data_IF_493661132744
#
_entry.id   IF_493661132744
#
_cell.length_a   1.000
_cell.length_b   1.000
_cell.length_c   1.000
_cell.angle_alpha   90.00
_cell.angle_beta   90.00
_cell.angle_gamma   90.00
#
_symmetry.space_group_name_H-M   'P 1'
#
loop_
_entity.id
_entity.type
_entity.pdbx_description
1 polymer ?
#
# COMPACT_ATOMS: atom_id res chain seq x y z
N UNK A 1 -13.95 -23.07 -8.61
CA UNK A 1 -13.74 -22.53 -9.01
C UNK A 1 -12.71 -23.66 -10.43
N UNK A 2 -11.81 -24.78 -10.47
CA UNK A 2 -11.41 -25.81 -10.95
C UNK A 2 -12.62 -26.66 -11.87
N UNK A 3 -13.58 -26.16 -10.68
CA UNK A 3 -15.18 -27.06 -11.44
C UNK A 3 -16.12 -26.41 -12.27
N UNK A 4 -15.88 -24.84 -12.49
CA UNK A 4 -16.40 -23.99 -12.88
C UNK A 4 -15.66 -23.83 -14.45
N UNK A 5 -14.64 -24.42 -14.62
CA UNK A 5 -13.71 -24.30 -15.99
C UNK A 5 -13.97 -25.81 -16.42
N UNK A 6 -14.01 -26.67 -15.31
CA UNK A 6 -14.20 -28.27 -15.70
C UNK A 6 -15.41 -28.06 -17.12
N UNK A 7 -16.63 -27.31 -15.94
CA UNK A 7 -17.93 -27.29 -16.59
C UNK A 7 -17.90 -26.54 -18.22
N UNK A 8 -17.39 -25.47 -18.40
CA UNK A 8 -16.70 -24.60 -19.84
C UNK A 8 -16.03 -25.44 -20.56
N UNK A 9 -15.31 -26.34 -20.09
CA UNK A 9 -14.76 -27.33 -20.87
C UNK A 9 -15.86 -28.30 -21.79
N UNK A 10 -16.64 -29.09 -20.48
CA UNK A 10 -17.27 -29.84 -21.17
C UNK A 10 -18.50 -28.98 -22.20
N UNK A 11 -18.71 -28.14 -21.97
CA UNK A 11 -20.09 -27.24 -22.73
C UNK A 11 -19.46 -26.66 -23.88
N UNK A 12 -18.39 -26.58 -24.00
CA UNK A 12 -17.46 -26.32 -25.24
C UNK A 12 -17.61 -27.50 -26.06
N UNK A 13 -16.89 -28.37 -25.74
CA UNK A 13 -16.63 -29.97 -26.45
C UNK A 13 -18.39 -30.37 -26.65
N UNK A 14 -19.32 -29.81 -25.84
CA UNK A 14 -20.35 -30.37 -26.50
C UNK A 14 -21.28 -29.85 -26.87
N UNK A 15 -20.81 -28.60 -27.47
CA UNK A 15 -21.26 -27.39 -28.04
C UNK A 15 -21.09 -27.35 -29.61
N UNK A 16 -19.26 -28.25 -29.91
CA UNK A 16 -18.40 -28.41 -31.23
C UNK A 16 -19.11 -29.71 -31.78
N UNK A 17 -19.29 -30.58 -30.75
CA UNK A 17 -19.67 -32.25 -31.26
C UNK A 17 -21.31 -31.88 -31.54
N UNK A 18 -21.91 -31.24 -31.46
CA UNK A 18 -23.55 -30.77 -31.91
C UNK A 18 -23.43 -31.59 -33.53
N UNK A 19 -24.87 -32.13 -33.43
CA UNK A 19 -24.70 -32.37 -35.29
C UNK A 19 -25.70 -31.15 -35.43
N UNK A 20 -25.95 -30.22 -35.19
CA UNK A 20 -26.51 -29.21 -35.78
C UNK A 20 -25.59 -27.58 -36.43
N UNK A 21 -25.61 -27.19 -37.37
CA UNK A 21 -25.16 -25.74 -38.22
C UNK A 21 -24.64 -24.93 -36.98
N UNK A 22 -23.80 -24.56 -37.36
CA UNK A 22 -23.07 -23.50 -36.13
C UNK A 22 -22.69 -22.27 -37.47
N UNK A 23 -23.35 -21.22 -36.74
CA UNK A 23 -23.04 -19.78 -37.13
C UNK A 23 -22.31 -18.67 -36.12
N UNK A 24 -21.56 -17.96 -36.60
CA UNK A 24 -21.33 -16.65 -35.88
C UNK A 24 -22.15 -16.36 -34.79
N UNK A 25 -23.50 -16.08 -34.96
CA UNK A 25 -24.47 -15.97 -33.85
C UNK A 25 -24.32 -17.16 -32.42
N UNK A 26 -24.38 -18.15 -32.98
CA UNK A 26 -24.08 -19.48 -31.59
C UNK A 26 -22.94 -19.49 -31.24
N UNK A 27 -21.53 -19.14 -32.06
CA UNK A 27 -20.23 -18.76 -31.20
C UNK A 27 -20.41 -17.68 -30.17
N UNK A 28 -20.60 -16.57 -31.02
CA UNK A 28 -21.26 -15.04 -30.04
C UNK A 28 -21.64 -15.67 -28.44
N UNK A 29 -23.11 -16.30 -28.78
CA UNK A 29 -23.25 -16.77 -27.76
C UNK A 29 -23.03 -17.89 -26.68
N UNK A 30 -22.24 -18.48 -27.25
CA UNK A 30 -21.17 -19.49 -26.55
C UNK A 30 -20.56 -18.56 -25.26
N UNK A 31 -19.31 -17.92 -25.91
CA UNK A 31 -18.40 -16.73 -25.55
C UNK A 31 -18.76 -15.36 -24.63
N UNK A 32 -20.25 -15.37 -25.05
CA UNK A 32 -21.34 -14.30 -24.16
C UNK A 32 -21.23 -14.91 -22.74
N UNK A 33 -21.90 -16.35 -23.03
CA UNK A 33 -22.54 -17.03 -21.91
C UNK A 33 -21.20 -17.42 -20.44
N UNK A 34 -19.87 -18.13 -21.94
CA UNK A 34 -18.45 -18.53 -20.64
C UNK A 34 -18.11 -16.56 -19.76
N UNK A 35 -18.17 -15.62 -20.46
CA UNK A 35 -17.62 -14.56 -20.50
C UNK A 35 -18.71 -13.75 -19.34
N UNK A 36 -19.81 -13.84 -19.30
CA UNK A 36 -20.18 -13.52 -18.06
C UNK A 36 -21.03 -14.43 -16.99
N UNK A 37 -20.61 -15.63 -17.01
CA UNK A 37 -20.30 -16.31 -15.97
C UNK A 37 -19.01 -15.92 -15.09
N UNK A 38 -18.13 -15.93 -15.64
CA UNK A 38 -16.62 -15.97 -15.01
C UNK A 38 -16.56 -14.33 -14.19
N UNK A 39 -17.32 -13.03 -15.19
CA UNK A 39 -17.80 -11.72 -14.76
C UNK A 39 -18.68 -11.44 -13.82
N UNK A 40 -19.82 -12.68 -13.08
CA UNK A 40 -20.29 -12.93 -12.04
C UNK A 40 -19.42 -12.85 -10.53
N UNK A 41 -18.50 -14.05 -11.20
CA UNK A 41 -17.46 -14.60 -10.20
C UNK A 41 -16.40 -13.25 -9.85
N UNK A 42 -15.77 -12.64 -10.40
CA UNK A 42 -15.07 -11.74 -10.15
C UNK A 42 -15.91 -9.90 -9.86
N UNK A 43 -16.58 -10.18 -10.17
CA UNK A 43 -17.89 -8.99 -9.45
C UNK A 43 -17.94 -9.51 -7.77
N UNK A 44 -18.17 -10.64 -7.82
CA UNK A 44 -18.48 -11.32 -6.47
C UNK A 44 -17.34 -11.03 -5.38
N UNK A 45 -16.07 -10.86 -6.12
CA UNK A 45 -14.44 -11.75 -5.36
C UNK A 45 -14.64 -9.47 -5.24
N UNK A 46 -14.57 -8.69 -5.83
CA UNK A 46 -14.47 -7.46 -6.05
C UNK A 46 -15.47 -6.85 -5.01
N UNK A 47 -16.62 -7.12 -4.41
CA UNK A 47 -17.98 -6.69 -3.78
C UNK A 47 -16.89 -6.92 -2.12
N UNK A 48 -16.20 -8.16 -2.15
CA UNK A 48 -16.04 -8.52 -1.14
C UNK A 48 -14.80 -7.47 -0.28
N UNK A 49 -14.43 -6.44 -1.51
CA UNK A 49 -13.17 -5.83 -0.90
C UNK A 49 -12.95 -5.14 0.13
N UNK A 50 -12.44 -4.50 0.61
CA UNK A 50 -12.55 -3.25 2.03
C UNK A 50 -11.12 -2.49 1.65
N UNK A 51 -11.72 -1.09 2.15
CA UNK A 51 -10.71 -0.17 1.71
C UNK A 51 -9.43 -0.01 2.36
N UNK A 52 -8.15 0.00 1.61
CA UNK A 52 -7.00 0.11 2.49
C UNK A 52 -6.85 1.69 3.75
N UNK A 53 -7.49 2.30 3.49
CA UNK A 53 -8.01 3.30 4.62
C UNK A 53 -8.04 3.18 5.98
N UNK A 54 -9.00 2.18 5.64
CA UNK A 54 -9.95 1.30 6.84
C UNK A 54 -9.17 0.80 7.55
N UNK A 55 -8.25 0.49 7.25
CA UNK A 55 -7.03 -0.33 8.01
C UNK A 55 -5.96 0.63 8.90
N UNK A 56 -5.66 1.61 8.47
CA UNK A 56 -4.62 2.64 8.70
C UNK A 56 -5.27 2.88 10.55
N UNK A 57 -4.43 3.29 11.53
CA UNK A 57 -4.23 3.70 12.78
C UNK A 57 -4.62 5.01 12.56
N UNK A 58 -5.42 5.93 13.06
CA UNK A 58 -5.79 7.26 12.98
C UNK A 58 -4.03 7.93 13.78
N UNK A 59 -3.23 8.93 13.35
CA UNK A 59 -2.52 9.54 14.04
C UNK A 59 -2.48 10.64 14.89
N UNK A 60 -2.19 9.60 16.02
CA UNK A 60 -2.39 10.54 17.54
C UNK A 60 -2.07 12.02 17.77
N UNK A 61 -2.28 12.86 18.66
CA UNK A 61 -2.49 14.19 18.78
C UNK A 61 -1.16 14.03 18.87
N UNK A 62 -0.65 15.53 18.28
CA UNK A 62 0.70 16.02 18.63
C UNK A 62 1.26 16.55 19.60
N UNK A 63 2.47 15.87 20.14
CA UNK A 63 2.81 16.14 21.73
C UNK A 63 4.06 16.64 21.55
N UNK A 64 4.63 17.52 22.29
CA UNK A 64 6.31 17.71 22.76
C UNK A 64 6.90 16.59 23.48
N UNK A 65 7.94 15.99 23.67
CA UNK A 65 8.67 15.66 24.37
C UNK A 65 8.52 16.13 25.71
N UNK A 66 8.35 16.04 27.02
CA UNK A 66 8.45 15.68 28.42
C UNK A 66 9.03 15.24 29.06
N UNK A 67 9.78 15.22 29.78
CA UNK A 67 10.73 14.17 31.09
C UNK A 67 9.50 14.33 31.91
N UNK A 68 9.41 12.69 31.97
CA UNK A 68 8.13 12.87 33.08
C UNK A 68 8.56 12.67 34.53
N UNK A 69 8.48 13.56 35.44
CA UNK A 69 8.66 13.49 36.67
C UNK A 69 8.38 11.99 37.72
N UNK A 70 7.37 10.97 37.20
CA UNK A 70 7.66 9.98 37.72
C UNK A 70 7.52 8.93 36.40
N UNK A 71 8.60 8.18 36.40
CA UNK A 71 9.14 6.99 35.63
C UNK A 71 8.16 5.95 35.32
N UNK A 72 7.15 5.68 36.74
CA UNK A 72 6.27 4.83 36.56
C UNK A 72 4.71 4.96 36.13
N UNK A 73 4.66 6.21 35.36
CA UNK A 73 3.08 6.47 34.72
C UNK A 73 2.97 5.90 33.45
N UNK A 74 2.24 4.85 33.67
CA UNK A 74 1.74 4.18 32.29
C UNK A 74 1.61 5.11 31.72
N UNK A 75 1.89 5.58 30.04
CA UNK A 75 1.15 5.98 29.24
C UNK A 75 0.24 4.82 28.93
N UNK A 76 -0.80 5.53 28.56
CA UNK A 76 -1.96 4.51 28.08
C UNK A 76 -1.92 3.85 26.54
N UNK A 77 -2.64 3.41 26.25
CA UNK A 77 -2.53 2.27 25.12
C UNK A 77 -3.07 3.52 23.77
N UNK A 78 -2.38 3.44 22.57
CA UNK A 78 -3.19 4.23 21.67
C UNK A 78 -5.01 3.41 21.75
N UNK A 79 -6.06 3.80 22.17
CA UNK A 79 -7.11 3.02 22.04
C UNK A 79 -7.57 2.97 20.00
N UNK A 80 -7.25 1.43 20.15
CA UNK A 80 -8.15 1.78 18.58
C UNK A 80 -9.24 2.17 18.45
N UNK A 81 -9.73 2.69 17.93
CA UNK A 81 -10.98 3.94 17.01
C UNK A 81 -12.25 2.42 17.14
N UNK A 82 -12.48 2.08 17.73
CA UNK A 82 -14.24 1.29 17.72
C UNK A 82 -14.43 1.21 16.42
N UNK A 83 -13.78 -0.44 15.19
CA UNK A 83 -14.35 -0.24 14.06
C UNK A 83 -15.92 -1.16 14.37
N UNK A 84 -16.53 -0.46 13.11
CA UNK A 84 -18.18 -0.73 13.02
C UNK A 84 -17.74 -2.22 12.69
N UNK A 85 -18.72 -3.47 13.08
CA UNK A 85 -18.61 -4.77 13.36
C UNK A 85 -19.10 -4.98 12.11
N UNK A 86 -19.67 -4.23 11.09
CA UNK A 86 -19.77 -4.49 10.07
C UNK A 86 -18.40 -4.98 8.84
N UNK A 87 -17.52 -3.82 9.44
CA UNK A 87 -16.21 -3.98 9.06
C UNK A 87 -14.87 -5.05 9.19
N UNK A 88 -15.44 -5.30 10.77
CA UNK A 88 -14.71 -6.88 11.05
C UNK A 88 -14.89 -8.02 10.50
N UNK A 89 -16.58 -8.07 10.48
CA UNK A 89 -17.19 -9.37 9.49
C UNK A 89 -16.47 -9.67 8.31
N UNK A 90 -16.36 -8.04 7.17
CA UNK A 90 -16.29 -8.48 6.20
C UNK A 90 -14.06 -8.63 6.18
N UNK A 91 -13.28 -8.09 7.23
CA UNK A 91 -11.86 -8.59 7.19
C UNK A 91 -11.70 -10.26 7.68
N UNK A 92 -12.48 -10.81 8.26
CA UNK A 92 -12.65 -12.25 8.59
C UNK A 92 -12.26 -12.90 7.49
N UNK A 93 -12.92 -11.76 5.82
CA UNK A 93 -13.01 -12.88 4.80
C UNK A 93 -11.58 -12.18 3.52
N UNK A 94 -11.13 -11.67 4.43
CA UNK A 94 -9.83 -10.62 3.95
C UNK A 94 -8.52 -11.24 4.86
N UNK A 95 -8.51 -12.25 5.81
CA UNK A 95 -7.08 -13.01 5.96
C UNK A 95 -6.32 -12.96 5.16
N UNK A 96 -4.45 -12.69 5.44
CA UNK A 96 -3.85 -13.19 4.68
C UNK A 96 -4.27 -14.75 3.73
N UNK A 97 -4.03 -15.86 4.32
CA UNK A 97 -4.13 -17.12 3.86
C UNK A 97 -5.51 -16.92 2.44
N UNK A 98 -6.37 -16.44 3.29
CA UNK A 98 -7.89 -16.22 2.12
C UNK A 98 -7.68 -15.11 1.10
N UNK A 99 -6.07 -14.25 1.11
CA UNK A 99 -5.59 -12.75 -0.11
C UNK A 99 -5.27 -13.63 -1.15
N UNK A 100 -4.46 -14.50 -0.30
CA UNK A 100 -3.81 -15.80 -1.15
C UNK A 100 -4.21 -16.35 -2.11
N UNK A 101 -5.35 -17.23 -1.66
CA UNK A 101 -6.10 -18.19 -2.31
C UNK A 101 -6.91 -17.31 -3.18
N UNK A 102 -7.17 -15.91 -2.97
CA UNK A 102 -8.08 -15.18 -4.32
C UNK A 102 -7.25 -14.88 -5.19
N UNK A 103 -5.86 -14.51 -4.94
CA UNK A 103 -4.61 -14.25 -5.37
C UNK A 103 -4.39 -15.47 -6.70
N UNK A 104 -4.14 -16.74 -6.05
CA UNK A 104 -3.89 -17.86 -6.92
C UNK A 104 -5.31 -18.27 -7.40
N UNK A 105 -6.88 -18.03 -7.30
CA UNK A 105 -7.58 -18.14 -8.09
C UNK A 105 -7.79 -17.10 -9.75
N UNK A 106 -7.17 -15.97 -9.20
CA UNK A 106 -7.49 -15.06 -10.48
C UNK A 106 -6.15 -15.23 -10.87
N UNK A 107 -4.99 -15.75 -10.59
CA UNK A 107 -4.09 -16.25 -11.86
C UNK A 107 -4.57 -17.49 -12.20
N UNK A 108 -5.09 -18.48 -11.74
CA UNK A 108 -5.94 -19.79 -12.68
C UNK A 108 -6.90 -19.83 -13.12
N UNK A 109 -7.68 -18.57 -13.20
CA UNK A 109 -8.62 -17.56 -14.39
C UNK A 109 -7.71 -17.00 -15.02
N UNK A 110 -6.96 -16.29 -15.33
CA UNK A 110 -6.20 -16.03 -16.23
C UNK A 110 -5.42 -17.02 -17.35
N UNK A 111 -4.87 -17.96 -16.49
CA UNK A 111 -4.01 -19.10 -17.48
C UNK A 111 -4.87 -19.85 -18.02
N UNK A 112 -6.28 -20.01 -17.76
CA UNK A 112 -7.42 -20.89 -18.54
C UNK A 112 -8.39 -20.27 -19.22
N UNK A 113 -8.09 -18.87 -19.34
CA UNK A 113 -8.59 -17.97 -20.15
C UNK A 113 -8.46 -18.04 -21.51
N UNK A 114 -6.45 -18.02 -21.28
CA UNK A 114 -5.74 -18.06 -22.76
C UNK A 114 -5.78 -19.19 -23.19
N UNK A 115 -6.33 -20.32 -21.98
CA UNK A 115 -6.01 -21.76 -23.08
C UNK A 115 -7.81 -22.52 -23.47
N UNK A 116 -8.74 -21.70 -23.02
CA UNK A 116 -10.19 -21.80 -23.87
C UNK A 116 -10.34 -21.05 -24.86
N UNK A 117 -9.94 -19.86 -24.66
CA UNK A 117 -9.77 -18.40 -26.38
C UNK A 117 -9.25 -19.41 -27.68
N UNK A 118 -8.17 -20.31 -26.88
CA UNK A 118 -7.50 -20.74 -28.26
C UNK A 118 -7.57 -22.06 -28.56
N UNK A 119 -8.52 -22.64 -27.81
CA UNK A 119 -9.53 -24.31 -27.67
C UNK A 119 -10.71 -23.72 -28.87
N UNK A 120 -11.23 -23.11 -28.35
CA UNK A 120 -12.28 -22.41 -28.87
C UNK A 120 -12.44 -21.88 -30.01
N UNK A 121 -10.87 -21.33 -30.54
CA UNK A 121 -10.44 -20.99 -32.09
C UNK A 121 -10.10 -22.06 -32.73
N UNK A 122 -9.53 -22.67 -32.30
CA UNK A 122 -8.93 -24.19 -33.17
C UNK A 122 -10.56 -24.94 -33.36
N UNK A 123 -11.08 -24.99 -32.45
CA UNK A 123 -12.36 -25.85 -32.87
C UNK A 123 -13.56 -25.39 -33.84
N UNK A 124 -13.10 -23.67 -33.63
CA UNK A 124 -13.82 -23.13 -34.69
C UNK A 124 -13.53 -23.13 -36.43
N UNK A 125 -12.28 -23.52 -36.38
CA UNK A 125 -11.86 -23.37 -37.49
C UNK A 125 -11.70 -24.98 -38.03
N UNK A 126 -11.76 -25.92 -37.37
CA UNK A 126 -11.97 -27.40 -37.79
C UNK A 126 -13.31 -27.42 -37.83
N UNK A 127 -14.59 -26.64 -37.32
CA UNK A 127 -15.99 -26.99 -37.60
C UNK A 127 -16.34 -26.26 -39.18
N UNK A 128 -15.76 -25.08 -39.58
CA UNK A 128 -15.51 -24.58 -40.64
C UNK A 128 -15.19 -24.80 -41.79
N UNK A 129 -13.52 -25.57 -41.29
CA UNK A 129 -12.86 -26.64 -42.61
C UNK A 129 -13.43 -28.05 -43.37
N UNK A 130 -14.47 -28.16 -42.26
CA UNK A 130 -15.52 -29.55 -42.18
C UNK A 130 -16.39 -28.87 -43.26
N UNK A 131 -17.04 -27.79 -42.83
CA UNK A 131 -18.10 -27.35 -43.92
C UNK A 131 -17.78 -26.91 -45.37
N UNK A 132 -16.89 -26.46 -45.21
CA UNK A 132 -15.88 -25.85 -46.50
C UNK A 132 -15.53 -26.74 -47.24
N UNK A 133 -15.32 -28.12 -46.64
CA UNK A 133 -15.39 -29.44 -47.58
C UNK A 133 -16.62 -30.16 -48.06
N UNK A 134 -17.65 -30.34 -47.21
CA UNK A 134 -19.03 -30.93 -47.04
C UNK A 134 -20.00 -29.83 -48.13
N UNK A 135 -19.35 -28.27 -48.44
CA UNK A 135 -20.00 -27.98 -49.75
C UNK A 135 -19.11 -28.25 -50.88
N UNK A 136 -18.13 -28.27 -50.67
CA UNK A 136 -17.09 -28.27 -52.26
C UNK A 136 -17.57 -30.18 -52.25
N UNK A 137 -17.18 -30.99 -51.44
CA UNK A 137 -17.93 -32.08 -52.27
C UNK A 137 -19.75 -32.04 -52.60
N UNK A 138 -20.85 -31.39 -52.09
CA UNK A 138 -22.15 -30.80 -52.74
C UNK A 138 -21.64 -30.41 -53.86
N UNK A 139 -20.74 -29.56 -54.06
CA UNK A 139 -20.70 -28.57 -55.39
C UNK A 139 -20.37 -29.57 -56.36
N UNK A 140 -19.26 -30.89 -56.05
CA UNK A 140 -19.14 -31.51 -57.43
C UNK A 140 -19.83 -32.13 -57.61
N UNK A 141 -21.43 -32.63 -56.97
CA UNK A 141 -22.52 -33.45 -57.32
C UNK A 141 -23.48 -32.80 -57.83
N UNK A 142 -23.78 -31.20 -57.89
CA UNK A 142 -24.12 -30.32 -57.95
C UNK A 142 -24.03 -29.57 -59.47
N UNK A 143 -24.28 -29.80 -60.66
CA UNK A 143 -23.45 -28.77 -61.87
C UNK A 143 -24.38 -27.02 -61.56
N UNK A 144 -23.59 -26.60 -61.65
CA UNK A 144 -23.49 -24.91 -61.27
C UNK A 144 -23.91 -24.17 -60.11
N UNK A 145 -23.47 -23.62 -59.57
CA UNK A 145 -23.77 -22.69 -58.62
C UNK A 145 -22.42 -22.27 -57.90
N UNK A 146 -22.58 -20.90 -57.93
CA UNK A 146 -21.42 -19.70 -57.62
C UNK A 146 -21.00 -19.59 -56.01
N UNK A 147 -19.45 -19.65 -56.04
CA UNK A 147 -18.45 -19.28 -55.04
C UNK A 147 -19.39 -18.26 -54.22
N UNK A 148 -20.18 -17.86 -52.78
CA UNK A 148 -19.88 -17.01 -51.77
C UNK A 148 -18.56 -16.89 -51.00
N UNK A 149 -18.46 -15.74 -51.40
CA UNK A 149 -16.87 -15.36 -50.45
C UNK A 149 -17.42 -15.43 -49.05
N UNK A 150 -16.67 -16.09 -48.32
CA UNK A 150 -16.23 -16.25 -46.59
C UNK A 150 -16.19 -14.88 -45.93
N UNK A 151 -16.83 -14.77 -44.93
CA UNK A 151 -16.97 -13.44 -44.09
C UNK A 151 -15.18 -13.41 -43.81
N UNK A 152 -14.49 -11.95 -43.52
CA UNK A 152 -13.26 -11.66 -43.63
C UNK A 152 -13.06 -11.93 -42.31
N UNK A 153 -12.21 -13.02 -41.86
CA UNK A 153 -11.38 -12.95 -40.21
C UNK A 153 -11.97 -12.20 -39.65
N UNK A 154 -11.27 -10.94 -40.26
CA UNK A 154 -11.28 -9.33 -38.94
C UNK A 154 -12.57 -9.84 -38.08
N UNK A 155 -13.64 -10.02 -38.40
CA UNK A 155 -14.94 -10.14 -37.90
C UNK A 155 -14.79 -10.65 -36.62
N UNK A 156 -14.29 -12.29 -36.53
CA UNK A 156 -14.04 -13.16 -35.85
C UNK A 156 -13.07 -12.99 -34.47
N UNK A 157 -11.93 -12.28 -35.02
CA UNK A 157 -11.21 -12.15 -33.99
C UNK A 157 -11.89 -11.05 -33.04
N UNK A 158 -12.32 -9.82 -33.76
CA UNK A 158 -13.13 -8.98 -32.76
C UNK A 158 -14.12 -9.64 -31.56
N UNK A 159 -15.07 -10.80 -32.18
CA UNK A 159 -15.59 -11.56 -31.34
C UNK A 159 -14.95 -12.31 -29.97
N UNK A 160 -14.17 -12.21 -29.78
CA UNK A 160 -13.06 -12.34 -28.99
C UNK A 160 -12.32 -11.55 -27.81
N UNK A 161 -12.73 -10.25 -27.94
CA UNK A 161 -12.06 -9.01 -27.49
C UNK A 161 -12.84 -9.29 -26.39
N UNK A 162 -13.92 -9.89 -26.33
CA UNK A 162 -14.71 -10.21 -25.13
C UNK A 162 -14.12 -10.53 -23.92
N UNK A 163 -13.38 -11.74 -24.04
CA UNK A 163 -12.06 -11.91 -23.00
C UNK A 163 -11.38 -11.11 -22.34
N UNK A 164 -10.79 -9.76 -23.01
CA UNK A 164 -10.07 -9.36 -23.09
C UNK A 164 -10.86 -8.39 -21.78
N UNK A 165 -11.73 -8.05 -21.39
CA UNK A 165 -12.83 -7.49 -20.41
C UNK A 165 -12.54 -8.22 -19.06
N UNK A 166 -12.79 -9.85 -19.20
CA UNK A 166 -12.28 -10.59 -18.28
C UNK A 166 -11.35 -10.45 -17.33
N UNK A 167 -9.86 -10.58 -18.63
CA UNK A 167 -8.65 -10.43 -17.66
C UNK A 167 -8.49 -9.27 -17.41
N UNK A 168 -8.83 -8.01 -17.83
CA UNK A 168 -8.58 -6.63 -17.22
C UNK A 168 -9.13 -6.58 -15.98
N UNK A 169 -10.50 -7.26 -16.27
CA UNK A 169 -11.48 -7.01 -14.50
C UNK A 169 -10.17 -8.00 -13.57
N UNK A 170 -9.84 -9.44 -14.10
CA UNK A 170 -9.46 -10.24 -12.65
C UNK A 170 -7.76 -9.25 -12.44
N UNK A 171 -6.91 -8.65 -13.88
CA UNK A 171 -5.69 -7.65 -13.37
C UNK A 171 -6.20 -6.81 -12.17
N UNK A 172 -7.09 -6.25 -12.58
CA UNK A 172 -7.56 -5.05 -11.48
C UNK A 172 -7.74 -5.41 -10.24
N UNK A 173 -8.82 -6.34 -10.35
CA UNK A 173 -9.20 -7.15 -8.88
C UNK A 173 -7.09 -7.85 -8.31
N UNK A 174 -6.58 -8.37 -9.23
CA UNK A 174 -5.42 -9.10 -8.35
C UNK A 174 -4.57 -7.89 -8.07
N UNK A 175 -4.41 -6.40 -8.16
CA UNK A 175 -3.66 -5.52 -8.00
C UNK A 175 -4.20 -4.70 -6.85
N UNK A 176 -5.31 -4.73 -6.78
CA UNK A 176 -6.60 -4.13 -5.72
C UNK A 176 -5.89 -5.21 -4.23
N UNK A 177 -6.15 -6.47 -4.58
CA UNK A 177 -5.61 -7.65 -3.93
C UNK A 177 -3.88 -7.01 -2.83
N UNK A 178 -3.41 -7.33 -4.01
CA UNK A 178 -2.08 -6.69 -3.86
C UNK A 178 -1.70 -5.62 -3.11
N UNK A 179 -2.34 -4.71 -3.34
CA UNK A 179 -2.38 -3.38 -2.58
C UNK A 179 -2.55 -3.30 -1.40
N UNK A 180 -3.59 -4.30 -1.36
CA UNK A 180 -4.43 -4.80 0.21
C UNK A 180 -3.31 -5.66 1.62
N UNK A 181 -2.97 -6.93 0.53
CA UNK A 181 -2.50 -7.91 1.82
C UNK A 181 -1.51 -7.44 2.93
N UNK A 182 -0.30 -6.89 2.29
CA UNK A 182 0.25 -6.04 3.20
C UNK A 182 -0.09 -5.33 4.34
N UNK A 183 -0.66 -4.30 3.87
CA UNK A 183 -1.52 -3.74 4.91
C UNK A 183 -2.58 -4.01 6.00
N UNK A 184 -3.41 -5.37 5.11
CA UNK A 184 -3.63 -6.26 6.29
C UNK A 184 -2.56 -7.26 7.17
N UNK A 185 -1.97 -7.58 7.18
CA UNK A 185 -0.64 -8.06 7.88
C UNK A 185 0.01 -7.07 8.65
N UNK A 186 0.30 -6.20 8.12
CA UNK A 186 0.96 -5.14 9.12
C UNK A 186 0.37 -4.51 10.03
N UNK A 187 -0.78 -3.36 9.42
CA UNK A 187 -1.80 -2.72 10.01
C UNK A 187 -2.59 -3.14 10.69
N UNK A 188 -3.32 -4.70 10.56
CA UNK A 188 -4.18 -5.42 11.52
C UNK A 188 -3.64 -6.73 12.24
N UNK A 189 -2.89 -7.47 11.49
CA UNK A 189 -2.61 -8.51 11.98
C UNK A 189 -2.04 -8.52 13.25
N UNK A 190 -0.81 -7.67 13.02
CA UNK A 190 0.10 -7.49 13.51
C UNK A 190 0.51 -5.89 14.58
N UNK A 191 -0.65 -5.78 13.99
CA UNK A 191 -0.85 -4.10 14.80
C UNK A 191 -0.46 -4.04 16.02
N UNK A 192 -1.00 -4.92 17.27
CA UNK A 192 -0.67 -4.42 18.44
C UNK A 192 0.87 -5.05 19.19
N UNK A 193 0.71 -6.19 17.95
CA UNK A 193 1.64 -6.95 18.47
C UNK A 193 3.24 -5.58 17.82
N UNK A 194 3.39 -5.43 16.58
CA UNK A 194 4.21 -4.60 15.95
C UNK A 194 4.49 -2.80 16.19
N UNK A 195 3.15 -2.58 15.63
CA UNK A 195 3.00 -0.88 15.81
C UNK A 195 3.06 -0.55 17.16
N UNK A 196 1.96 -0.82 17.41
CA UNK A 196 2.12 -0.30 19.03
C UNK A 196 2.89 -0.86 20.14
N UNK A 197 3.80 -1.65 20.04
CA UNK A 197 4.87 -2.23 20.78
C UNK A 197 6.59 -1.87 20.60
N UNK A 198 6.27 -1.48 19.19
CA UNK A 198 7.83 -1.29 18.70
C UNK A 198 8.47 -0.10 19.31
N UNK A 199 9.62 -0.27 19.78
CA UNK A 199 10.22 1.02 20.81
C UNK A 199 9.10 1.68 21.66
N UNK A 200 8.00 1.26 21.91
CA UNK A 200 7.61 1.57 23.31
C UNK A 200 8.37 2.20 24.77
N UNK A 201 8.40 2.89 25.51
CA UNK A 201 9.01 3.26 26.66
C UNK A 201 10.42 3.93 26.36
N UNK A 202 11.03 2.45 25.41
CA UNK A 202 12.48 2.86 24.73
C UNK A 202 12.84 2.48 23.99
N UNK A 203 13.72 2.37 22.97
CA UNK A 203 14.59 1.74 22.02
C UNK A 203 14.84 0.10 22.46
N UNK A 204 16.24 0.45 23.31
CA UNK A 204 17.02 -0.45 23.76
C UNK A 204 16.03 -1.96 24.31
N UNK A 205 14.77 -1.25 25.27
CA UNK A 205 13.69 -2.37 25.86
C UNK A 205 12.49 -3.32 24.75
N UNK A 206 12.74 -2.74 23.76
CA UNK A 206 11.45 -3.29 22.32
C UNK A 206 11.96 -3.17 20.80
N UNK A 207 13.14 -3.78 20.81
CA UNK A 207 13.96 -3.69 19.27
C UNK A 207 13.10 -4.81 18.38
N UNK A 208 13.28 -4.27 17.20
CA UNK A 208 12.85 -5.37 16.21
C UNK A 208 12.85 -6.76 15.89
N UNK A 209 13.94 -6.89 16.58
CA UNK A 209 14.16 -8.36 16.71
C UNK A 209 13.26 -9.19 17.56
N UNK A 210 12.44 -9.01 18.82
CA UNK A 210 11.28 -9.36 19.37
C UNK A 210 10.31 -9.75 18.15
N UNK A 211 9.95 -9.03 17.33
CA UNK A 211 9.16 -9.31 16.62
C UNK A 211 9.17 -9.87 14.80
N UNK A 212 10.39 -9.94 15.04
CA UNK A 212 11.08 -10.95 13.52
C UNK A 212 9.88 -12.43 13.40
N UNK A 213 10.15 -12.96 14.26
CA UNK A 213 9.77 -14.23 14.42
C UNK A 213 7.91 -14.05 13.87
N UNK A 214 7.05 -12.91 14.10
CA UNK A 214 5.72 -12.76 13.88
C UNK A 214 5.85 -12.50 12.21
N UNK A 215 7.06 -11.61 11.72
CA UNK A 215 6.73 -11.22 10.39
C UNK A 215 7.25 -12.66 9.67
N UNK A 216 8.06 -13.75 10.21
CA UNK A 216 8.38 -15.15 9.41
C UNK A 216 6.93 -15.48 9.39
N UNK A 217 6.38 -15.68 10.47
CA UNK A 217 4.95 -16.80 10.59
C UNK A 217 4.35 -15.85 9.38
N UNK A 218 4.14 -14.63 9.05
CA UNK A 218 3.17 -14.46 7.78
C UNK A 218 4.10 -14.87 6.39
N UNK A 219 4.97 -14.41 6.38
CA UNK A 219 5.87 -14.75 5.57
C UNK A 219 5.91 -16.29 5.11
N UNK A 220 5.69 -17.07 6.04
CA UNK A 220 5.72 -19.01 5.61
C UNK A 220 4.38 -19.17 5.61
N UNK A 221 3.46 -18.31 5.95
CA UNK A 221 2.14 -18.47 5.46
C UNK A 221 1.84 -18.37 4.06
N UNK A 222 2.43 -17.00 3.34
CA UNK A 222 2.45 -16.59 2.23
C UNK A 222 3.06 -17.66 1.54
N UNK A 223 4.09 -17.70 1.53
CA UNK A 223 5.13 -18.72 1.01
C UNK A 223 4.66 -20.20 0.79
N UNK A 224 3.61 -21.19 1.73
CA UNK A 224 3.29 -21.96 1.47
C UNK A 224 1.95 -22.18 0.91
N UNK A 225 0.80 -21.16 0.19
CA UNK A 225 0.01 -20.84 -0.41
C UNK A 225 -0.10 -20.39 -1.48
N UNK A 226 0.91 -19.35 -1.76
CA UNK A 226 1.02 -18.40 -2.62
C UNK A 226 1.59 -19.13 -4.19
N UNK A 227 1.07 -19.59 -5.34
CA UNK A 227 1.78 -19.56 -6.47
C UNK A 227 3.09 -18.93 -6.87
N UNK A 228 4.15 -19.37 -7.55
CA UNK A 228 5.51 -18.98 -7.68
C UNK A 228 5.57 -17.48 -8.45
N UNK A 229 4.64 -17.23 -9.35
CA UNK A 229 4.57 -16.55 -9.95
C UNK A 229 4.21 -15.19 -9.52
N UNK A 230 3.70 -15.40 -8.40
CA UNK A 230 2.88 -14.13 -7.57
C UNK A 230 3.39 -14.18 -6.57
N UNK A 231 4.71 -15.08 -5.79
CA UNK A 231 5.29 -15.06 -4.39
C UNK A 231 6.39 -13.74 -4.22
N UNK A 232 6.81 -13.30 -5.30
CA UNK A 232 7.63 -11.76 -4.84
C UNK A 232 6.76 -10.47 -4.58
N UNK A 233 5.90 -10.99 -5.81
CA UNK A 233 4.77 -9.64 -5.72
C UNK A 233 4.33 -9.69 -4.72
N UNK A 234 4.06 -10.65 -3.60
CA UNK A 234 3.02 -10.52 -2.62
C UNK A 234 3.99 -10.32 -1.23
N UNK A 235 5.25 -10.88 -1.28
CA UNK A 235 6.20 -10.40 -0.64
C UNK A 235 6.78 -8.83 -0.79
N UNK A 236 6.59 -8.63 -1.54
CA UNK A 236 6.94 -6.64 -1.77
C UNK A 236 5.76 -6.25 -1.19
N UNK A 237 4.58 -6.85 -1.31
CA UNK A 237 3.67 -5.69 -0.32
C UNK A 237 3.77 -6.21 0.59
N UNK A 238 3.87 -6.86 1.06
CA UNK A 238 4.30 -6.99 2.86
C UNK A 238 5.74 -6.27 3.64
N UNK A 239 7.16 -6.68 2.74
CA UNK A 239 7.71 -5.04 3.00
C UNK A 239 7.57 -4.26 2.83
N UNK A 240 7.00 -3.47 2.12
CA UNK A 240 6.43 -2.71 1.79
C UNK A 240 5.72 -1.38 2.83
N UNK A 241 4.24 -2.43 3.18
CA UNK A 241 3.81 -2.23 4.34
C UNK A 241 4.99 -2.57 5.29
N UNK A 242 5.56 -3.07 5.87
CA UNK A 242 6.68 -3.05 6.83
C UNK A 242 7.56 -1.82 7.11
N UNK A 243 7.42 -1.03 5.93
CA UNK A 243 8.42 -0.03 5.92
C UNK A 243 7.53 1.19 6.09
N UNK A 244 6.33 0.93 5.58
CA UNK A 244 5.33 1.95 5.86
C UNK A 244 4.81 1.95 7.77
N UNK A 245 4.84 0.95 8.16
CA UNK A 245 4.93 0.58 9.58
C UNK A 245 6.13 0.87 10.40
N UNK A 246 6.96 1.18 10.07
CA UNK A 246 8.00 1.31 10.46
C UNK A 246 8.57 2.90 10.66
N UNK A 247 7.99 3.53 9.10
CA UNK A 247 7.78 4.55 9.33
C UNK A 247 6.74 5.61 10.39
N UNK A 248 5.19 4.75 10.25
CA UNK A 248 4.67 4.98 11.02
C UNK A 248 4.74 5.26 13.02
N UNK A 249 5.67 3.96 13.00
CA UNK A 249 6.28 3.98 14.49
C UNK A 249 7.33 5.28 14.73
N UNK A 250 8.07 5.61 13.45
CA UNK A 250 8.68 6.60 13.60
C UNK A 250 8.21 8.20 13.56
N UNK A 251 7.11 8.45 13.50
CA UNK A 251 6.84 9.53 12.99
C UNK A 251 5.62 9.88 13.50
N UNK A 252 5.00 8.86 13.48
CA UNK A 252 2.90 9.28 14.20
C UNK A 252 2.82 8.36 15.34
N UNK A 253 3.77 7.35 15.98
CA UNK A 253 4.01 6.30 16.94
C UNK A 253 3.66 7.09 18.32
N UNK A 254 3.38 8.19 18.43
CA UNK A 254 2.46 9.01 19.69
C UNK A 254 3.71 9.28 21.22
N UNK A 255 2.97 9.80 22.11
CA UNK A 255 3.82 10.41 23.14
C UNK A 255 4.73 9.37 23.83
N UNK A 256 4.18 7.82 23.45
CA UNK A 256 5.06 6.85 24.17
C UNK A 256 6.47 6.84 23.45
N UNK A 257 6.88 7.12 22.95
CA UNK A 257 7.81 7.13 22.31
C UNK A 257 8.70 8.70 21.87
N UNK A 258 10.09 8.63 22.47
CA UNK A 258 10.95 9.80 22.38
C UNK A 258 12.24 9.38 21.85
N UNK A 259 12.74 9.76 21.22
CA UNK A 259 14.37 9.24 20.55
C UNK A 259 15.64 10.09 20.87
N UNK A 260 16.89 9.29 21.38
CA UNK A 260 17.92 9.92 21.30
C UNK A 260 18.59 9.99 20.52
N UNK A 261 19.51 10.91 20.03
CA UNK A 261 20.84 10.55 19.25
C UNK A 261 21.25 9.17 19.17
N UNK A 262 21.96 8.71 20.60
CA UNK A 262 22.22 7.36 20.69
C UNK A 262 21.19 6.34 20.49
N UNK A 263 20.56 6.40 20.31
CA UNK A 263 19.27 5.39 20.01
C UNK A 263 19.55 5.14 18.48
N UNK A 264 19.11 5.72 17.67
CA UNK A 264 19.67 5.51 16.26
C UNK A 264 20.56 4.69 15.77
N UNK A 265 21.30 4.40 16.18
CA UNK A 265 22.27 3.14 15.76
C UNK A 265 21.66 1.91 16.03
N UNK A 266 20.96 1.59 17.30
CA UNK A 266 19.96 0.71 17.20
C UNK A 266 19.03 0.25 16.78
N UNK A 267 18.50 1.62 16.07
CA UNK A 267 17.21 1.49 14.95
C UNK A 267 17.63 1.10 13.82
N UNK A 268 18.78 2.03 13.17
CA UNK A 268 19.64 1.25 11.83
C UNK A 268 19.61 -0.51 11.93
N UNK A 269 20.25 -0.63 13.10
CA UNK A 269 20.12 -2.43 12.75
C UNK A 269 19.49 -3.13 12.85
N UNK A 270 18.43 -2.16 13.54
CA UNK A 270 16.59 -3.02 13.80
C UNK A 270 16.15 -2.72 12.30
N UNK A 271 16.03 -1.45 11.62
CA UNK A 271 16.16 -1.34 9.77
C UNK A 271 16.81 -2.62 8.78
N UNK A 272 18.33 -2.95 9.52
CA UNK A 272 18.92 -4.17 8.82
C UNK A 272 18.47 -4.83 8.75
N UNK A 273 17.84 -5.19 9.96
CA UNK A 273 17.40 -6.67 10.39
C UNK A 273 15.99 -6.73 9.40
N UNK A 274 15.37 -6.09 9.10
CA UNK A 274 14.27 -6.44 8.34
C UNK A 274 14.55 -6.16 7.18
N UNK A 275 15.58 -5.56 6.53
CA UNK A 275 16.33 -6.15 5.32
C UNK A 275 16.78 -7.55 4.71
N UNK A 276 17.46 -7.82 5.63
CA UNK A 276 18.29 -9.09 5.70
C UNK A 276 17.00 -10.27 5.56
N UNK A 277 16.18 -10.22 6.42
CA UNK A 277 15.18 -11.39 6.66
C UNK A 277 14.06 -11.24 5.13
N UNK A 278 13.76 -9.92 4.45
CA UNK A 278 13.44 -9.84 2.73
C UNK A 278 14.18 -10.14 2.19
N UNK A 279 15.43 -9.83 2.26
CA UNK A 279 16.90 -10.87 1.20
C UNK A 279 16.87 -12.05 1.60
N UNK A 280 16.72 -12.58 2.75
CA UNK A 280 16.34 -14.13 2.99
C UNK A 280 17.52 -14.85 1.99
N UNK A 281 19.12 -14.51 2.65
CA UNK A 281 20.28 -14.96 1.85
C UNK A 281 20.11 -14.98 0.58
N UNK A 282 19.45 -14.60 -0.13
CA UNK A 282 19.66 -14.59 -1.53
C UNK A 282 18.32 -15.06 -2.16
N UNK A 283 17.74 -16.03 -1.52
CA UNK A 283 16.29 -16.60 -1.91
C UNK A 283 15.07 -15.82 -1.74
N UNK A 284 14.91 -14.61 -1.24
CA UNK A 284 14.05 -13.96 -1.01
C UNK A 284 14.48 -12.85 -2.73
N UNK A 285 13.76 -10.93 -2.16
CA UNK A 285 13.69 -10.36 -2.66
C UNK A 285 15.13 -9.70 -3.20
N UNK A 286 15.12 -9.21 -4.55
CA UNK A 286 16.44 -8.77 -4.56
C UNK A 286 16.72 -7.24 -4.05
N UNK A 287 18.08 -7.01 -3.73
CA UNK A 287 18.88 -6.19 -2.26
C UNK A 287 18.61 -4.60 -2.94
N UNK A 288 18.90 -4.43 -4.25
CA UNK A 288 18.00 -3.38 -5.28
C UNK A 288 16.33 -3.01 -4.93
N UNK A 289 16.42 -3.62 -5.05
CA UNK A 289 14.65 -3.36 -4.87
C UNK A 289 14.33 -3.46 -3.22
N UNK A 290 14.95 -3.75 -2.27
CA UNK A 290 14.59 -3.58 -0.98
C UNK A 290 15.51 -2.56 -0.33
N UNK A 291 17.02 -1.95 -0.74
CA UNK A 291 17.47 -0.26 -0.77
C UNK A 291 16.70 0.45 -0.85
N UNK A 292 15.85 0.05 -1.91
CA UNK A 292 14.43 1.55 -2.54
C UNK A 292 13.94 1.46 -2.14
N UNK A 293 13.12 0.60 -1.54
CA UNK A 293 12.10 0.62 -0.42
C UNK A 293 12.20 1.26 1.01
N UNK A 294 13.16 1.02 1.47
CA UNK A 294 14.09 1.25 2.70
C UNK A 294 14.66 2.70 2.59
N UNK A 295 14.84 3.06 1.84
CA UNK A 295 15.31 4.43 1.78
C UNK A 295 15.00 5.48 2.24
N UNK A 296 13.40 5.63 2.55
CA UNK A 296 12.64 6.62 2.96
C UNK A 296 12.54 6.62 4.48
N UNK A 297 13.06 5.52 4.88
CA UNK A 297 12.96 5.22 6.54
C UNK A 297 14.56 5.73 6.77
N UNK A 298 15.46 5.11 6.01
CA UNK A 298 17.20 5.33 6.46
C UNK A 298 16.90 6.58 6.41
N UNK A 299 16.10 7.98 5.46
CA UNK A 299 16.01 9.08 5.53
C UNK A 299 16.08 9.93 6.75
N UNK A 300 14.59 8.68 7.12
CA UNK A 300 14.39 9.24 8.74
C UNK A 300 15.03 8.79 10.02
N UNK A 301 15.65 8.19 9.69
CA UNK A 301 16.69 7.57 10.32
C UNK A 301 17.48 8.91 10.62
N UNK A 302 18.33 9.32 9.82
CA UNK A 302 19.30 10.05 9.42
C UNK A 302 18.81 11.64 10.67
N UNK A 303 17.72 12.08 9.90
CA UNK A 303 16.88 13.25 10.82
C UNK A 303 17.25 13.09 12.32
N UNK A 304 17.23 11.99 12.85
CA UNK A 304 17.33 11.79 14.26
C UNK A 304 18.29 11.64 14.84
N UNK A 305 19.70 12.09 13.59
CA UNK A 305 20.79 12.05 14.04
C UNK A 305 21.22 13.72 14.27
N UNK A 306 20.37 14.80 13.21
CA UNK A 306 20.66 15.53 13.30
C UNK A 306 20.19 16.45 14.83
N UNK A 307 21.29 17.41 14.84
CA UNK A 307 20.86 18.49 16.19
C UNK A 307 19.54 19.39 16.07
N UNK A 308 18.80 19.65 17.30
CA UNK A 308 17.47 20.12 17.43
C UNK A 308 17.19 21.34 15.91
N UNK A 309 18.08 22.35 16.08
CA UNK A 309 18.29 22.91 16.02
C UNK A 309 18.37 23.49 14.16
N UNK A 310 19.02 22.36 13.87
CA UNK A 310 19.45 21.87 12.43
C UNK A 310 17.92 21.88 11.90
N UNK A 311 17.50 20.96 12.56
CA UNK A 311 16.05 20.23 11.48
C UNK A 311 14.81 21.51 11.68
N UNK A 312 15.06 22.24 12.96
CA UNK A 312 14.00 23.69 12.77
C UNK A 312 14.31 24.06 11.85
N UNK A 313 16.03 24.84 11.42
CA UNK A 313 16.30 25.82 10.41
C UNK A 313 15.51 24.81 9.05
N UNK A 314 15.66 23.82 9.04
CA UNK A 314 14.92 23.07 7.53
C UNK A 314 13.76 23.02 7.56
N UNK A 315 12.81 23.14 8.86
CA UNK A 315 11.86 23.16 9.30
C UNK A 315 10.98 24.38 8.76
N UNK A 316 11.73 25.28 9.14
CA UNK A 316 11.32 26.74 8.93
C UNK A 316 11.25 27.46 7.32
N UNK A 317 12.61 26.76 6.53
CA UNK A 317 13.04 26.87 5.43
C UNK A 317 12.12 25.98 4.90
N UNK A 318 11.63 24.99 4.49
CA UNK A 318 10.16 24.22 3.97
C UNK A 318 8.75 24.82 3.95
N UNK A 319 8.93 25.62 5.16
CA UNK A 319 7.21 26.28 5.33
C UNK A 319 7.48 27.33 4.65
N UNK A 320 8.19 28.16 4.54
CA UNK A 320 8.66 28.99 3.18
C UNK A 320 8.16 28.73 2.33
N UNK A 321 9.00 28.03 1.78
CA UNK A 321 8.36 27.19 0.22
C UNK A 321 7.17 26.59 -0.01
N UNK A 322 6.31 26.20 1.32
CA UNK A 322 4.92 26.01 0.96
C UNK A 322 3.82 26.48 0.74
N UNK A 323 4.15 28.24 1.13
CA UNK A 323 3.06 29.14 1.00
C UNK A 323 2.65 29.35 -0.56
N UNK A 324 3.37 28.43 -2.09
CA UNK A 324 3.06 28.76 -3.00
C UNK A 324 2.43 27.32 -4.15
N UNK A 325 2.00 26.43 -2.67
CA UNK A 325 1.58 25.38 -3.37
C UNK A 325 0.26 24.38 -2.95
N UNK A 326 -0.84 24.88 -2.87
CA UNK A 326 -2.14 24.18 -3.20
C UNK A 326 -2.24 23.25 -3.08
N UNK A 327 -1.66 21.73 -3.03
CA UNK A 327 -2.09 20.42 -3.48
C UNK A 327 -2.87 19.85 -2.43
N UNK A 328 -3.55 19.73 -2.82
CA UNK A 328 -4.89 18.17 -2.07
C UNK A 328 -4.36 17.50 -1.73
N UNK A 329 -5.27 17.04 -0.31
CA UNK A 329 -4.59 16.25 1.25
C UNK A 329 -4.91 14.87 0.75
N UNK A 330 -5.16 14.06 -0.59
CA UNK A 330 -4.98 12.74 -0.34
C UNK A 330 -3.98 12.44 -1.22
N UNK A 331 -3.12 11.36 -0.48
CA UNK A 331 -2.01 10.78 -1.45
C UNK A 331 -0.68 11.40 -1.07
N UNK A 332 -0.36 12.42 0.03
CA UNK A 332 0.85 13.39 0.40
C UNK A 332 2.01 12.38 0.51
N UNK A 333 2.50 11.52 -0.96
CA UNK A 333 4.58 11.12 -0.73
C UNK A 333 4.93 11.91 0.46
N UNK A 334 4.97 11.29 1.71
CA UNK A 334 5.78 11.68 2.50
C UNK A 334 7.18 11.85 2.13
N UNK A 335 7.91 13.26 2.14
CA UNK A 335 9.20 13.52 2.01
C UNK A 335 10.32 13.64 3.40
N UNK A 336 11.46 13.38 3.28
CA UNK A 336 12.44 13.70 4.21
C UNK A 336 12.59 15.17 4.59
N UNK A 337 11.86 16.03 3.46
CA UNK A 337 12.08 17.68 3.70
C UNK A 337 10.77 18.08 3.80
N UNK A 338 9.74 17.46 4.18
CA UNK A 338 8.16 17.80 4.31
C UNK A 338 8.29 18.45 5.52
N UNK A 339 7.41 19.59 5.62
CA UNK A 339 7.23 20.29 7.16
C UNK A 339 6.53 18.91 8.23
N UNK A 340 5.66 18.28 7.27
CA UNK A 340 5.30 17.24 8.12
C UNK A 340 5.78 16.36 8.59
N UNK A 341 7.02 16.14 8.29
CA UNK A 341 8.29 14.84 8.75
C UNK A 341 8.98 15.60 9.48
N UNK A 342 9.36 16.69 9.39
CA UNK A 342 9.85 17.37 10.34
C UNK A 342 9.65 17.98 11.03
N UNK A 343 8.15 18.37 10.99
CA UNK A 343 8.04 18.50 12.15
C UNK A 343 7.47 17.38 13.83
N UNK A 344 7.28 16.35 12.91
CA UNK A 344 7.18 15.11 13.73
C UNK A 344 8.30 14.31 13.92
N UNK A 345 9.27 14.81 13.62
CA UNK A 345 10.76 14.28 13.49
C UNK A 345 11.01 15.07 15.26
N UNK A 346 10.75 16.45 15.41
CA UNK A 346 10.88 17.00 16.18
C UNK A 346 10.18 16.79 17.69
N UNK A 347 9.15 16.30 17.18
CA UNK A 347 7.78 15.94 18.46
C UNK A 347 8.11 14.52 19.31
N UNK A 348 8.78 13.55 18.38
CA UNK A 348 9.50 12.66 19.21
C UNK A 348 10.97 12.81 19.37
N UNK A 349 11.57 13.82 19.38
CA UNK A 349 13.30 13.89 19.71
C UNK A 349 13.25 13.98 21.16
N UNK A 350 13.97 13.46 21.97
CA UNK A 350 14.29 13.67 23.07
C UNK A 350 15.21 14.57 23.63
N UNK A 351 14.80 15.94 23.12
CA UNK A 351 15.99 17.18 23.04
C UNK A 351 14.93 18.38 23.90
N UNK A 352 15.60 19.46 24.76
CA UNK A 352 14.47 19.90 25.51
C UNK A 352 14.30 21.18 24.80
N UNK A 353 15.43 21.86 23.22
CA UNK A 353 15.28 22.58 22.43
C UNK A 353 14.44 22.76 21.70
N UNK A 354 14.07 21.23 21.05
CA UNK A 354 13.18 20.78 20.24
C UNK A 354 11.30 21.82 20.86
N UNK A 355 11.19 20.79 21.86
CA UNK A 355 10.57 21.15 23.20
C UNK A 355 10.13 22.42 23.30
N UNK A 356 10.85 22.85 23.38
CA UNK A 356 10.87 24.47 24.00
C UNK A 356 10.36 25.40 22.76
N UNK A 357 11.20 25.04 21.61
CA UNK A 357 10.45 25.42 20.02
C UNK A 357 9.07 24.97 19.76
N UNK A 358 8.79 23.42 19.83
CA UNK A 358 7.09 23.48 19.77
C UNK A 358 5.89 23.73 20.97
N UNK A 359 6.61 24.08 21.91
CA UNK A 359 6.22 24.78 22.65
C UNK A 359 5.30 25.92 22.63
N UNK A 360 6.38 26.91 22.04
CA UNK A 360 6.34 28.70 21.71
C UNK A 360 5.78 28.29 20.72
N UNK A 361 6.29 27.92 19.30
CA UNK A 361 5.51 28.21 18.08
C UNK A 361 4.12 27.32 17.28
N UNK A 362 4.45 26.07 18.11
CA UNK A 362 3.53 25.01 17.87
C UNK A 362 2.10 25.19 18.79
N UNK A 363 2.51 25.61 20.16
CA UNK A 363 1.62 25.09 21.78
C UNK A 363 1.17 24.27 21.72
N UNK A 364 2.18 22.88 20.96
CA UNK A 364 1.88 21.67 21.40
C UNK A 364 2.02 21.14 22.87
N UNK A 365 0.74 20.39 23.34
CA UNK A 365 0.77 19.51 24.65
C UNK A 365 2.03 18.87 24.93
N UNK A 366 2.40 18.71 26.15
CA UNK A 366 3.50 17.88 26.97
C UNK A 366 3.08 16.44 26.30
N UNK A 367 4.32 15.48 26.12
CA UNK A 367 3.74 14.00 26.09
C UNK A 367 2.90 13.39 27.31
N UNK A 368 3.20 14.05 28.70
CA UNK A 368 2.89 13.82 29.87
C UNK A 368 1.45 14.03 29.98
N UNK A 369 0.68 14.81 28.84
CA UNK A 369 -0.10 15.62 29.84
C UNK A 369 -1.33 15.13 28.19
N UNK A 370 -1.20 13.93 27.66
CA UNK A 370 -1.66 13.51 26.83
C UNK A 370 -3.23 12.72 26.96
N UNK A 371 -3.19 12.18 28.30
CA UNK A 371 -4.49 12.07 28.94
C UNK A 371 -5.05 12.87 28.78
N UNK A 372 -5.22 13.90 29.35
CA UNK A 372 -5.92 15.37 29.63
C UNK A 372 -6.22 16.18 27.99
N UNK A 373 -6.30 15.65 27.02
CA UNK A 373 -6.49 16.48 25.70
C UNK A 373 -7.88 15.74 25.39
N UNK A 374 -9.14 16.83 25.56
CA UNK A 374 -10.02 16.26 24.51
C UNK A 374 -9.79 16.52 23.31
N UNK A 375 -10.06 14.42 22.48
CA UNK A 375 -10.31 14.49 21.38
C UNK A 375 -10.69 15.01 20.22
N UNK A 376 -11.58 16.23 20.85
CA UNK A 376 -12.58 17.07 20.02
C UNK A 376 -11.77 18.76 20.05
N UNK A 377 -10.96 18.92 20.79
CA UNK A 377 -10.46 20.22 21.08
C UNK A 377 -8.69 19.69 20.50
N UNK A 378 -8.53 19.12 19.74
CA UNK A 378 -6.87 18.88 19.00
C UNK A 378 -6.60 19.26 17.55
N UNK A 379 -6.08 20.23 17.19
CA UNK A 379 -5.90 20.22 15.95
C UNK A 379 -4.72 19.20 14.96
N UNK A 380 -6.35 18.44 14.63
CA UNK A 380 -5.75 17.60 13.60
C UNK A 380 -5.14 17.94 12.68
N UNK A 381 -5.04 18.96 12.25
CA UNK A 381 -3.70 19.82 10.82
C UNK A 381 -3.53 20.46 11.47
N UNK A 382 -1.93 20.81 11.18
CA UNK A 382 -0.80 21.61 10.97
C UNK A 382 -1.11 23.00 10.73
N UNK A 383 -1.53 24.10 12.20
CA UNK A 383 -0.77 25.13 11.05
C UNK A 383 0.26 25.05 10.22
N UNK A 384 0.20 25.56 9.47
CA UNK A 384 0.92 26.13 8.51
C UNK A 384 1.73 27.39 9.23
N UNK A 385 3.45 27.44 8.83
CA UNK A 385 4.33 28.52 9.68
C UNK A 385 3.79 29.80 9.03
N UNK A 386 3.35 30.35 7.71
CA UNK A 386 2.87 31.24 7.04
C UNK A 386 2.00 31.57 8.18
N UNK A 387 0.44 31.44 8.16
CA UNK A 387 -0.40 31.51 8.96
C UNK A 387 0.03 31.70 10.34
N UNK A 388 0.69 31.67 11.16
CA UNK A 388 1.67 32.32 12.22
C UNK A 388 2.50 33.28 11.99
N UNK A 389 3.12 33.76 11.20
CA UNK A 389 3.83 34.92 11.03
C UNK A 389 2.59 36.23 10.69
N UNK A 390 1.76 35.63 10.11
CA UNK A 390 0.33 36.69 10.14
C UNK A 390 -0.12 37.00 11.40
N UNK A 391 -0.41 36.42 12.30
CA UNK A 391 -0.51 36.37 13.39
C UNK A 391 0.15 37.38 14.63
N UNK A 392 0.39 38.66 13.96
CA UNK A 392 1.24 39.17 14.77
C UNK A 392 1.19 38.92 16.57
N UNK A 393 2.41 38.48 16.53
CA UNK A 393 3.08 38.57 18.12
C UNK A 393 4.54 38.69 17.89
N UNK A 394 4.87 40.46 18.29
CA UNK A 394 6.03 40.67 18.73
C UNK A 394 6.98 39.78 19.88
N UNK A 395 7.32 38.94 19.90
CA UNK A 395 7.97 38.97 21.29
C UNK A 395 9.75 38.68 21.25
N UNK A 396 10.35 39.11 22.52
CA UNK A 396 11.73 39.46 22.92
C UNK A 396 12.18 37.83 23.25
N UNK A 397 13.27 37.13 22.07
CA UNK A 397 13.69 36.38 22.60
C UNK A 397 14.73 36.84 23.93
N UNK A 398 15.57 35.59 24.13
CA UNK A 398 16.96 36.29 24.92
C UNK A 398 17.61 36.29 24.42
N UNK A 399 18.91 37.33 24.75
CA UNK A 399 19.95 37.64 23.75
C UNK A 399 20.60 36.96 23.18
N UNK A 400 21.13 35.82 23.49
CA UNK A 400 22.03 34.71 22.97
C UNK A 400 21.04 33.91 21.57
N UNK A 401 19.60 33.96 22.06
CA UNK A 401 18.68 33.41 20.63
C UNK A 401 18.87 34.35 19.69
N UNK A 402 18.27 36.04 19.93
CA UNK A 402 18.39 37.47 19.55
C UNK A 402 19.95 37.41 18.49
N UNK A 403 20.73 37.14 19.36
CA UNK A 403 22.10 37.11 18.43
C UNK A 403 21.56 36.41 17.17
N UNK A 404 22.02 35.10 17.57
CA UNK A 404 21.77 34.14 16.52
C UNK A 404 20.76 34.31 15.72
N UNK A 405 19.69 34.68 16.06
CA UNK A 405 18.37 35.13 14.69
C UNK A 405 18.75 36.32 14.02
N UNK A 406 19.74 37.46 14.78
CA UNK A 406 20.16 38.01 13.86
C UNK A 406 21.43 38.26 13.02
N UNK A 407 22.45 37.11 13.73
CA UNK A 407 23.16 36.80 12.59
C UNK A 407 22.36 35.83 11.33
N UNK A 408 21.92 35.27 11.17
CA UNK A 408 21.00 34.21 10.63
C UNK A 408 20.65 35.33 9.67
N UNK A 409 19.97 35.99 9.87
CA UNK A 409 18.81 36.98 8.90
C UNK A 409 19.92 37.99 8.30
N UNK A 410 20.99 38.02 9.00
CA UNK A 410 22.24 39.11 8.40
C UNK A 410 22.78 38.23 6.77
N UNK A 411 23.13 37.14 7.40
CA UNK A 411 23.88 36.37 5.93
C UNK A 411 22.82 35.56 5.18
N UNK A 412 21.31 35.71 5.38
CA UNK A 412 20.68 35.62 4.24
C UNK A 412 20.06 37.03 3.74
N UNK A 413 20.38 37.64 4.28
CA UNK A 413 20.55 39.46 3.42
C UNK A 413 21.26 39.17 2.33
N UNK A 414 22.54 39.40 3.18
CA UNK A 414 23.90 39.20 2.13
C UNK A 414 23.78 37.85 0.93
N UNK A 415 22.92 37.16 1.38
CA UNK A 415 23.06 36.20 0.15
C UNK A 415 22.32 36.47 -0.78
N UNK A 416 21.36 37.36 -0.49
CA UNK A 416 20.27 37.91 -1.53
C UNK A 416 21.03 38.88 -2.50
N UNK A 417 21.95 39.60 -2.20
CA UNK A 417 22.95 40.77 -2.88
C UNK A 417 23.83 39.83 -3.92
N UNK A 418 24.39 38.94 -4.23
CA UNK A 418 24.96 38.22 -5.18
C UNK A 418 24.94 37.48 -6.35
#
# INVERSE_FOLDING_TARGET
MVEVFRIVEETIDQFFNSSLPLDIVHLRSLLIGITSSLQVYLLHMENQQVSRATLLPVAPVLTRYAESVNPFAKRKLIEPAVREEKVANKLNNLTVPKLCVKLNTLQYIRDQLDTIEEGIKQSWVDVQSAVGLLDYLSCMTSEGATSKSSPSDESIDELFTIFDDVRRTAVNITDTILNFIGTRAVFWDMRDLLLFSLYRTSVESARMEIFIPTIEQVLDQVCDLIVDVLRDRVVLRVFQACMEGFIWVLLDGGPSRAFLETDVNLMKDDLAMLKDLFIAEGQGLPSDVIEKEAKLAQQILDLYVLKADTIIDLLMKASEHMSHHLEPATARRRNVHDVHTLLRVLCHKKDNGASTFLKIQYHLPRSSDYDDVPVKDAPSKVPIFSDMLNRGASFNWSETGQQSFRIMKKKLQEASWQ
#
